data_IF_336736551127
#
_entry.id   IF_336736551127
#
_cell.length_a   1.000
_cell.length_b   1.000
_cell.length_c   1.000
_cell.angle_alpha   90.00
_cell.angle_beta   90.00
_cell.angle_gamma   90.00
#
_symmetry.space_group_name_H-M   'P 1'
#
loop_
_entity.id
_entity.type
_entity.pdbx_description
1 polymer ?
#
# COMPACT_ATOMS: atom_id res chain seq x y z
N UNK A 1 5.51 8.11 -27.55
CA UNK A 1 3.90 8.89 -26.77
C UNK A 1 3.05 8.58 -28.05
N UNK A 2 3.46 8.31 -29.20
CA UNK A 2 2.18 7.72 -30.17
C UNK A 2 1.98 6.16 -29.75
N UNK A 3 2.47 5.51 -29.19
CA UNK A 3 2.46 3.37 -29.15
C UNK A 3 1.56 3.75 -27.63
N UNK A 4 1.71 4.80 -27.09
CA UNK A 4 0.99 4.63 -25.71
C UNK A 4 -0.82 5.54 -25.94
N UNK A 5 -0.99 6.57 -26.89
CA UNK A 5 -1.75 7.27 -27.31
C UNK A 5 -2.97 6.24 -28.39
N UNK A 6 -2.08 5.62 -29.31
CA UNK A 6 -2.15 4.41 -29.40
C UNK A 6 -3.32 3.25 -28.68
N UNK A 7 -2.93 2.46 -27.54
CA UNK A 7 -3.00 2.03 -26.87
C UNK A 7 -4.41 2.96 -26.20
N UNK A 8 -4.09 4.01 -25.27
CA UNK A 8 -5.27 4.80 -25.06
C UNK A 8 -6.66 4.79 -26.07
N UNK A 9 -6.53 5.26 -26.81
CA UNK A 9 -7.46 4.98 -28.04
C UNK A 9 -8.16 3.43 -28.23
N UNK A 10 -7.07 2.87 -28.07
CA UNK A 10 -7.75 1.14 -27.87
C UNK A 10 -8.48 0.35 -27.15
N UNK A 11 -8.49 1.47 -26.04
CA UNK A 11 -9.37 1.23 -24.80
C UNK A 11 -10.97 1.48 -25.08
N UNK A 12 -11.25 2.11 -26.12
CA UNK A 12 -12.58 3.00 -26.05
C UNK A 12 -13.04 3.89 -25.05
N UNK A 13 -12.31 4.89 -24.04
CA UNK A 13 -12.23 5.69 -23.68
C UNK A 13 -13.43 6.47 -23.68
N UNK A 14 -14.78 6.55 -23.55
CA UNK A 14 -15.80 7.54 -23.75
C UNK A 14 -16.14 8.67 -22.72
N UNK A 15 -16.48 9.75 -23.03
CA UNK A 15 -17.09 10.22 -21.78
C UNK A 15 -16.03 11.30 -20.61
N UNK A 16 -16.38 11.63 -19.96
CA UNK A 16 -15.16 12.07 -18.57
C UNK A 16 -14.51 11.27 -18.44
N UNK A 17 -13.02 11.07 -18.23
CA UNK A 17 -12.31 9.77 -17.54
C UNK A 17 -11.51 10.80 -15.93
N UNK A 18 -11.80 9.77 -15.39
CA UNK A 18 -11.52 10.21 -13.72
C UNK A 18 -10.15 9.10 -13.69
N UNK A 19 -9.30 9.50 -13.21
CA UNK A 19 -7.89 8.41 -12.02
C UNK A 19 -8.37 8.88 -10.96
N UNK A 20 -8.39 7.44 -10.12
CA UNK A 20 -7.72 7.21 -8.69
C UNK A 20 -6.45 6.79 -8.42
N UNK A 21 -6.14 8.08 -7.54
CA UNK A 21 -4.48 7.54 -7.47
C UNK A 21 -4.20 7.82 -6.22
N UNK A 22 -2.98 7.39 -5.62
CA UNK A 22 -2.46 8.02 -4.51
C UNK A 22 -1.23 9.17 -4.57
N UNK A 23 -1.00 10.18 -3.66
CA UNK A 23 -0.05 10.97 -3.79
C UNK A 23 1.21 10.69 -4.44
N UNK A 24 1.72 11.15 -5.39
CA UNK A 24 3.25 10.95 -5.94
C UNK A 24 3.56 12.21 -6.33
N UNK A 25 4.92 12.58 -6.18
CA UNK A 25 5.01 14.17 -6.01
C UNK A 25 5.24 15.32 -6.99
N UNK A 26 5.24 14.25 -8.20
CA UNK A 26 4.40 15.39 -9.56
C UNK A 26 3.08 14.82 -10.39
N UNK A 27 2.36 14.37 -9.59
CA UNK A 27 1.13 13.71 -10.55
C UNK A 27 0.93 13.08 -12.13
N UNK A 28 1.86 12.57 -11.90
CA UNK A 28 2.70 12.16 -13.31
C UNK A 28 1.36 11.45 -14.32
N UNK A 29 0.88 10.25 -13.53
CA UNK A 29 -0.22 9.73 -14.75
C UNK A 29 -1.48 10.47 -15.09
N UNK A 30 -1.28 11.13 -14.20
CA UNK A 30 -2.97 12.38 -15.06
C UNK A 30 -2.59 13.42 -15.80
N UNK A 31 -1.27 13.86 -15.51
CA UNK A 31 -0.76 14.75 -16.73
C UNK A 31 -0.75 13.84 -18.37
N UNK A 32 0.24 12.65 -17.69
CA UNK A 32 0.31 11.42 -19.33
C UNK A 32 -0.97 11.39 -20.04
N UNK A 33 -1.65 11.05 -19.18
CA UNK A 33 -3.04 11.04 -19.70
C UNK A 33 -3.59 11.93 -21.02
N UNK A 34 -3.51 12.61 -20.17
CA UNK A 34 -4.57 14.06 -20.75
C UNK A 34 -3.73 14.90 -21.64
N UNK A 35 -2.72 14.67 -21.67
CA UNK A 35 -1.33 15.04 -22.86
C UNK A 35 -1.18 13.83 -24.47
N UNK A 36 -1.72 12.48 -23.93
CA UNK A 36 -1.97 11.88 -24.69
C UNK A 36 -3.29 11.81 -25.61
N UNK A 37 -4.18 11.89 -24.93
CA UNK A 37 -5.62 12.13 -25.23
C UNK A 37 -5.77 13.76 -25.81
N UNK A 38 -5.53 14.79 -25.15
CA UNK A 38 -5.42 15.98 -25.37
C UNK A 38 -7.23 16.46 -24.96
N UNK A 39 -7.39 15.85 -23.92
CA UNK A 39 -8.75 15.58 -23.07
C UNK A 39 -8.40 16.26 -21.72
N UNK A 40 -9.17 16.78 -20.62
CA UNK A 40 -9.20 16.85 -19.45
C UNK A 40 -9.31 15.63 -18.92
N UNK A 41 -8.72 15.25 -17.83
CA UNK A 41 -9.31 13.54 -16.70
C UNK A 41 -9.16 14.32 -15.09
N UNK A 42 -10.13 14.38 -15.07
CA UNK A 42 -10.27 14.62 -13.28
C UNK A 42 -9.55 13.60 -12.69
N UNK A 43 -8.74 13.79 -11.10
CA UNK A 43 -8.30 13.45 -10.37
C UNK A 43 -8.53 13.29 -9.25
N UNK A 44 -8.79 12.07 -8.70
CA UNK A 44 -9.33 11.56 -7.03
C UNK A 44 -7.90 11.26 -6.57
N UNK A 45 -8.02 12.19 -5.69
CA UNK A 45 -6.17 11.96 -5.09
C UNK A 45 -6.23 11.19 -3.55
N UNK A 46 -5.96 10.40 -2.83
CA UNK A 46 -5.58 10.32 -1.38
C UNK A 46 -4.59 11.03 -1.15
N UNK A 47 -4.98 11.97 -0.32
CA UNK A 47 -3.42 12.45 -0.09
C UNK A 47 -3.44 13.07 1.56
N UNK A 48 -1.98 12.91 2.18
CA UNK A 48 -1.26 13.23 2.99
C UNK A 48 -1.09 14.78 3.49
N UNK A 49 -0.96 15.07 2.84
CA UNK A 49 -0.72 16.56 3.05
C UNK A 49 -2.34 17.74 2.44
N UNK A 50 -2.69 18.10 3.59
CA UNK A 50 -3.67 19.53 3.43
C UNK A 50 -3.08 20.17 2.31
N UNK A 51 -3.57 20.53 1.20
CA UNK A 51 -3.19 21.19 0.05
C UNK A 51 -3.27 22.71 0.39
N UNK A 52 -2.50 22.92 1.04
CA UNK A 52 -1.83 24.80 1.07
C UNK A 52 -1.62 24.91 -0.42
N UNK A 53 -2.59 25.65 -0.87
CA UNK A 53 -2.82 26.53 -2.09
C UNK A 53 -1.94 25.60 -3.59
N UNK A 54 -2.86 24.99 -4.43
CA UNK A 54 -2.94 25.19 -5.92
C UNK A 54 -4.13 25.35 -6.40
N UNK A 55 -4.34 25.89 -7.49
CA UNK A 55 -5.57 26.06 -8.57
C UNK A 55 -5.33 25.32 -9.50
N UNK A 56 -6.31 24.51 -9.26
CA UNK A 56 -6.27 22.84 -10.06
C UNK A 56 -7.91 22.79 -9.90
N UNK A 57 -8.67 22.84 -11.19
CA UNK A 57 -9.61 23.02 -11.28
C UNK A 57 -10.48 21.56 -10.54
N UNK A 58 -9.35 20.64 -10.31
CA UNK A 58 -10.65 19.32 -10.44
C UNK A 58 -10.05 18.05 -9.13
N UNK A 59 -10.11 19.58 -8.00
CA UNK A 59 -9.78 18.75 -6.63
C UNK A 59 -11.12 18.46 -6.54
N UNK A 60 -11.55 17.25 -5.28
CA UNK A 60 -12.41 17.30 -4.50
C UNK A 60 -12.02 18.10 -3.21
N UNK A 61 -11.52 19.31 -2.66
CA UNK A 61 -11.19 19.57 -1.30
C UNK A 61 -11.99 18.99 -0.80
N UNK A 62 -10.81 17.90 0.11
CA UNK A 62 -11.53 16.61 1.14
C UNK A 62 -10.75 17.78 2.02
N UNK A 63 -11.88 18.92 2.63
CA UNK A 63 -11.59 19.53 3.71
C UNK A 63 -12.71 18.80 5.04
N UNK A 64 -12.08 17.59 5.74
CA UNK A 64 -12.56 17.34 7.13
C UNK A 64 -12.12 17.80 8.23
N UNK A 65 -13.22 18.38 9.34
CA UNK A 65 -12.28 18.98 10.12
C UNK A 65 -11.26 18.19 11.40
N UNK A 66 -11.39 16.48 11.30
CA UNK A 66 -10.49 16.17 11.62
C UNK A 66 -9.60 15.56 10.93
N UNK A 67 -8.12 15.08 11.31
CA UNK A 67 -7.05 14.62 10.71
C UNK A 67 -7.03 13.27 11.07
N UNK A 68 -7.41 12.34 9.88
CA UNK A 68 -7.29 10.70 9.94
C UNK A 68 -5.79 10.52 8.85
N UNK A 69 -5.18 9.48 9.06
CA UNK A 69 -3.67 9.23 8.69
C UNK A 69 -4.08 7.55 8.69
N UNK A 70 -3.62 6.74 7.18
CA UNK A 70 -3.34 5.80 7.59
C UNK A 70 -2.14 5.59 8.64
N UNK A 71 -2.13 4.33 9.44
CA UNK A 71 -1.12 3.87 10.34
C UNK A 71 -0.19 3.16 9.24
N UNK A 72 -0.25 2.85 8.46
CA UNK A 72 0.92 2.26 7.63
C UNK A 72 0.20 2.58 5.93
N UNK A 73 1.12 3.22 5.13
CA UNK A 73 0.96 4.09 4.12
C UNK A 73 1.47 3.20 2.73
N UNK A 74 2.51 2.59 2.77
CA UNK A 74 2.64 1.41 2.23
C UNK A 74 1.77 -0.07 1.86
N UNK A 75 1.00 -0.29 3.22
CA UNK A 75 -0.37 -0.97 3.07
C UNK A 75 -1.93 -0.81 2.28
N UNK A 76 -1.82 0.90 2.44
CA UNK A 76 -2.87 1.21 1.54
C UNK A 76 -2.50 1.33 0.28
N UNK A 77 -1.23 2.25 -0.37
CA UNK A 77 -0.39 1.89 -1.42
C UNK A 77 -0.70 0.18 -1.83
N UNK A 78 -0.74 -0.79 -1.08
CA UNK A 78 -0.45 -1.84 -1.73
C UNK A 78 -1.85 -2.06 -1.82
N UNK A 79 -3.20 -1.53 -1.09
CA UNK A 79 -4.36 -1.96 -1.83
C UNK A 79 -4.45 -1.39 -2.86
N UNK A 80 -4.44 -0.40 -3.10
CA UNK A 80 -4.76 0.72 -4.77
C UNK A 80 -3.73 0.28 -5.63
N UNK A 81 -2.52 -0.44 -5.40
CA UNK A 81 -1.81 -1.08 -6.96
C UNK A 81 -2.00 -2.24 -7.60
N UNK A 82 -1.82 -2.25 -9.12
CA UNK A 82 -2.35 -3.16 -9.81
C UNK A 82 -1.97 -4.28 -10.14
N UNK A 83 -2.25 -5.05 -9.96
CA UNK A 83 -2.25 -7.10 -9.80
C UNK A 83 -1.11 -7.14 -11.13
N UNK A 84 -0.69 -5.96 -11.77
CA UNK A 84 -0.16 -6.33 -12.95
C UNK A 84 1.53 -6.44 -12.94
N UNK A 85 2.31 -7.57 -13.83
CA UNK A 85 3.71 -7.03 -13.50
C UNK A 85 4.05 -5.85 -14.48
N UNK A 86 5.62 -5.38 -14.41
CA UNK A 86 5.82 -4.11 -14.51
C UNK A 86 5.89 -3.90 -16.23
N UNK A 87 5.27 -2.89 -17.19
CA UNK A 87 5.40 -2.49 -18.09
C UNK A 87 7.23 -2.50 -18.80
N UNK A 88 7.23 -2.68 -19.74
CA UNK A 88 8.67 -2.27 -20.33
C UNK A 88 8.57 -1.27 -21.20
N UNK A 89 7.60 -1.62 -22.05
CA UNK A 89 6.78 -0.88 -23.24
C UNK A 89 5.76 -0.77 -23.73
N UNK A 90 4.85 -0.07 -24.87
CA UNK A 90 4.16 -0.23 -25.68
C UNK A 90 4.32 -0.25 -26.77
N UNK A 91 3.78 -1.44 -27.60
CA UNK A 91 3.95 -1.20 -28.81
C UNK A 91 2.77 -1.89 -29.72
N UNK A 92 2.71 -0.78 -30.78
CA UNK A 92 1.47 -1.61 -31.89
C UNK A 92 0.13 -1.19 -30.58
N UNK A 93 0.19 -0.20 -29.75
CA UNK A 93 -1.24 -0.30 -28.75
C UNK A 93 -1.41 -1.35 -27.72
N UNK A 94 -0.09 -2.27 -27.62
CA UNK A 94 -0.38 -3.47 -26.49
C UNK A 94 1.13 -3.07 -25.90
N UNK A 95 0.48 -3.17 -24.43
CA UNK A 95 1.54 -3.36 -23.13
C UNK A 95 2.28 -4.53 -23.57
N UNK A 96 3.87 -4.29 -22.83
CA UNK A 96 4.49 -5.59 -23.23
C UNK A 96 5.51 -5.72 -21.88
N UNK A 97 4.97 -6.82 -20.75
CA UNK A 97 5.31 -6.93 -19.80
C UNK A 97 6.49 -7.59 -19.33
N UNK A 98 7.29 -7.18 -18.33
CA UNK A 98 8.21 -7.95 -17.90
C UNK A 98 7.85 -9.12 -17.65
N UNK A 99 8.46 -10.61 -18.43
CA UNK A 99 8.64 -11.72 -18.19
C UNK A 99 9.42 -12.49 -16.88
N UNK A 100 10.67 -12.35 -16.85
CA UNK A 100 11.37 -12.47 -15.69
C UNK A 100 11.50 -11.64 -14.21
N UNK A 101 10.11 -11.94 -13.86
CA UNK A 101 9.44 -10.98 -12.48
C UNK A 101 10.40 -12.08 -11.48
N UNK A 102 10.69 -11.13 -10.19
CA UNK A 102 11.07 -12.04 -8.91
C UNK A 102 10.08 -12.69 -8.42
N UNK A 103 10.47 -13.37 -7.42
CA UNK A 103 9.20 -14.25 -6.91
C UNK A 103 8.30 -13.59 -5.77
N UNK A 104 8.96 -12.12 -5.24
CA UNK A 104 8.06 -11.38 -4.30
C UNK A 104 6.79 -10.95 -5.15
N UNK A 105 6.79 -10.69 -6.67
CA UNK A 105 6.08 -10.12 -7.82
C UNK A 105 5.01 -11.08 -7.93
N UNK A 106 5.55 -12.47 -8.27
CA UNK A 106 4.64 -13.33 -8.88
C UNK A 106 3.95 -14.06 -7.49
N UNK A 107 4.49 -13.68 -6.65
CA UNK A 107 3.30 -13.86 -5.20
C UNK A 107 2.75 -12.82 -5.09
N UNK A 108 3.21 -11.25 -4.82
CA UNK A 108 2.34 -10.16 -4.89
C UNK A 108 0.83 -10.50 -5.99
N UNK A 109 1.15 -10.52 -7.07
CA UNK A 109 0.34 -10.61 -8.36
C UNK A 109 -0.47 -11.51 -7.97
N UNK A 110 -0.33 -12.74 -7.38
CA UNK A 110 -1.24 -13.87 -7.19
C UNK A 110 -2.15 -13.59 -6.09
N UNK A 111 -1.62 -13.09 -4.79
CA UNK A 111 -2.43 -12.44 -4.07
C UNK A 111 -4.00 -11.51 -4.03
N UNK A 112 -3.18 -10.83 -5.32
CA UNK A 112 -4.57 -10.15 -6.16
C UNK A 112 -5.66 -10.44 -6.68
N UNK A 113 -5.54 -11.37 -7.20
CA UNK A 113 -6.75 -12.47 -7.50
C UNK A 113 -7.60 -12.55 -6.38
N UNK A 114 -7.44 -12.67 -4.79
CA UNK A 114 -8.39 -12.47 -3.92
C UNK A 114 -8.67 -11.73 -3.45
N UNK A 115 -7.66 -10.20 -3.58
CA UNK A 115 -7.72 -8.81 -2.93
C UNK A 115 -9.11 -8.54 -3.86
N UNK A 116 -8.34 -8.55 -4.89
CA UNK A 116 -9.58 -7.87 -6.37
C UNK A 116 -11.10 -8.33 -5.64
N UNK A 117 -11.54 -10.02 -5.57
CA UNK A 117 -12.80 -10.76 -5.45
C UNK A 117 -13.32 -10.02 -4.13
N UNK A 118 -12.35 -9.58 -3.13
CA UNK A 118 -12.61 -8.94 -1.86
C UNK A 118 -13.07 -7.71 -1.98
N UNK A 119 -12.26 -7.09 -2.91
CA UNK A 119 -12.24 -5.33 -3.04
C UNK A 119 -13.72 -5.01 -3.76
N UNK A 120 -14.00 -5.75 -4.71
CA UNK A 120 -15.15 -5.99 -6.04
C UNK A 120 -16.83 -6.16 -4.54
N UNK A 121 -16.02 -7.36 -3.78
CA UNK A 121 -17.28 -7.47 -2.87
C UNK A 121 -17.73 -6.72 -1.78
N UNK A 122 -16.76 -6.31 -1.28
CA UNK A 122 -16.81 -4.29 -0.32
C UNK A 122 -17.37 -4.07 -0.63
N UNK A 123 -17.15 -3.23 -1.91
CA UNK A 123 -17.86 -2.44 -2.75
C UNK A 123 -19.36 -1.87 -3.14
N UNK A 124 -19.38 -3.52 -3.69
CA UNK A 124 -21.05 -3.97 -3.84
C UNK A 124 -21.33 -4.38 -3.00
N UNK A 125 -21.47 -4.73 -0.87
CA UNK A 125 -21.77 -4.60 -0.36
C UNK A 125 -22.58 -3.35 -0.11
N UNK A 126 -21.75 -2.44 0.30
CA UNK A 126 -22.13 -1.03 0.22
C UNK A 126 -23.29 -0.08 -0.63
N UNK A 127 -22.56 -0.39 -1.62
CA UNK A 127 -23.83 0.30 -2.62
C UNK A 127 -24.91 -0.73 -2.74
N UNK A 128 -25.06 -2.06 -2.30
CA UNK A 128 -26.41 -2.40 -2.07
C UNK A 128 -26.78 -2.36 -0.68
N UNK A 129 -26.69 -2.00 0.56
CA UNK A 129 -26.69 -1.64 2.02
C UNK A 129 -27.70 -0.08 1.83
N UNK A 130 -26.93 1.02 1.34
CA UNK A 130 -27.26 2.16 0.96
C UNK A 130 -26.45 2.76 1.87
N UNK A 131 -25.49 2.15 2.66
CA UNK A 131 -24.89 2.59 4.02
C UNK A 131 -23.95 4.24 3.30
N UNK A 132 -24.43 5.08 3.84
CA UNK A 132 -23.77 6.54 2.96
C UNK A 132 -22.25 6.28 4.07
N UNK A 133 -21.52 6.58 3.37
CA UNK A 133 -19.61 6.00 3.42
C UNK A 133 -18.91 7.49 3.84
N UNK A 134 -18.09 7.73 4.52
CA UNK A 134 -17.13 8.38 4.04
C UNK A 134 -15.48 8.25 3.91
N UNK A 135 -15.16 8.78 3.34
CA UNK A 135 -13.50 8.26 3.60
C UNK A 135 -12.60 8.55 5.41
N UNK A 136 -12.75 8.74 5.64
CA UNK A 136 -12.82 9.09 7.16
C UNK A 136 -12.99 7.46 7.72
N UNK A 137 -14.37 6.83 7.44
CA UNK A 137 -15.26 5.42 8.23
C UNK A 137 -14.15 4.11 7.55
N UNK A 138 -13.36 4.66 5.90
CA UNK A 138 -12.94 3.81 5.49
C UNK A 138 -11.10 4.26 5.93
N UNK A 139 -10.90 5.19 6.28
CA UNK A 139 -9.20 5.40 6.81
C UNK A 139 -9.37 4.28 8.29
N UNK A 140 -10.02 4.55 9.28
CA UNK A 140 -10.54 4.55 10.10
C UNK A 140 -10.90 2.43 10.49
N UNK A 141 -11.33 2.13 9.18
CA UNK A 141 -11.55 0.53 9.05
C UNK A 141 -10.54 0.41 8.93
N UNK A 142 -9.27 0.56 8.15
CA UNK A 142 -8.25 0.15 7.35
C UNK A 142 -7.09 0.45 8.54
N UNK A 143 -7.03 1.16 9.24
CA UNK A 143 -6.45 1.39 10.79
C UNK A 143 -6.81 0.09 11.66
N UNK A 144 -7.90 0.08 11.91
CA UNK A 144 -8.57 -0.87 12.74
C UNK A 144 -8.13 -2.26 12.42
N UNK A 145 -7.83 -2.40 11.24
CA UNK A 145 -7.69 -4.11 10.81
C UNK A 145 -5.88 -4.04 10.64
N UNK A 146 -5.24 -3.04 10.46
CA UNK A 146 -3.71 -2.85 10.57
C UNK A 146 -3.32 -3.12 12.22
N UNK A 147 -4.06 -2.29 12.67
CA UNK A 147 -3.84 -2.50 14.36
C UNK A 147 -4.17 -3.80 14.76
N UNK A 148 -5.24 -4.52 14.70
CA UNK A 148 -5.68 -5.94 14.91
C UNK A 148 -5.89 -6.90 13.93
N UNK A 149 -4.71 -7.31 13.17
CA UNK A 149 -4.70 -8.47 12.56
C UNK A 149 -4.69 -9.77 13.08
N UNK A 150 -5.81 -10.60 12.58
CA UNK A 150 -5.40 -12.00 12.80
C UNK A 150 -4.46 -12.75 13.25
N UNK A 151 -4.35 -13.95 13.68
CA UNK A 151 -2.93 -14.48 13.64
C UNK A 151 -2.43 -15.13 12.08
N UNK A 152 -3.80 -15.13 11.37
CA UNK A 152 -3.60 -15.77 10.02
C UNK A 152 -3.29 -14.86 9.41
N UNK A 153 -3.70 -13.06 9.23
CA UNK A 153 -3.42 -12.15 8.57
C UNK A 153 -1.92 -11.64 8.45
N UNK A 154 -1.30 -11.90 9.88
CA UNK A 154 -0.21 -11.56 10.24
C UNK A 154 1.19 -12.82 9.36
N UNK A 155 0.56 -13.94 9.64
CA UNK A 155 1.03 -14.90 8.25
C UNK A 155 1.06 -14.62 6.82
N UNK A 156 -0.16 -14.36 6.56
CA UNK A 156 -0.16 -13.64 4.85
C UNK A 156 0.59 -12.70 4.82
N UNK A 157 0.61 -11.57 5.47
CA UNK A 157 1.47 -10.27 5.55
C UNK A 157 3.09 -10.55 5.43
N UNK A 158 3.46 -11.54 6.36
CA UNK A 158 5.19 -11.63 5.96
C UNK A 158 5.32 -12.09 4.65
N UNK A 159 4.38 -12.73 3.70
CA UNK A 159 4.84 -13.14 2.38
C UNK A 159 4.42 -12.12 1.30
N UNK A 160 4.15 -10.67 1.56
CA UNK A 160 3.64 -9.53 0.69
C UNK A 160 5.16 -8.85 0.53
N UNK A 161 5.43 -8.47 0.03
CA UNK A 161 6.12 -7.63 -0.62
C UNK A 161 6.57 -6.52 -1.43
N UNK A 162 6.52 -5.49 -1.40
CA UNK A 162 6.71 -4.11 -2.27
C UNK A 162 8.35 -3.65 -2.93
N UNK A 163 7.91 -3.27 -4.01
CA UNK A 163 9.53 -3.01 -4.67
C UNK A 163 9.40 -1.38 -4.59
N UNK A 164 9.70 -0.34 -3.70
CA UNK A 164 9.64 0.89 -3.68
C UNK A 164 10.27 1.70 -4.82
N UNK A 165 11.93 1.13 -5.24
CA UNK A 165 12.59 1.76 -5.46
C UNK A 165 12.20 1.62 -7.64
N UNK A 166 12.12 2.33 -8.56
CA UNK A 166 12.09 2.35 -9.90
C UNK A 166 12.57 1.19 -10.50
N UNK A 167 13.96 0.47 -9.89
CA UNK A 167 14.55 -0.55 -10.69
C UNK A 167 13.96 -2.14 -10.29
N UNK A 168 12.78 -1.72 -9.39
CA UNK A 168 12.41 -3.17 -8.64
C UNK A 168 12.94 -4.08 -8.08
N UNK A 169 14.33 -3.81 -8.01
CA UNK A 169 15.41 -4.84 -7.08
C UNK A 169 15.10 -5.15 -5.76
N UNK A 170 14.86 -4.05 -4.75
CA UNK A 170 14.57 -4.11 -3.58
C UNK A 170 13.52 -4.44 -3.49
N UNK A 171 13.20 -5.61 -2.74
CA UNK A 171 11.84 -6.42 -1.86
C UNK A 171 11.96 -5.76 -0.57
N UNK A 172 10.88 -5.22 -0.34
CA UNK A 172 10.56 -4.47 1.32
C UNK A 172 9.52 -5.20 2.29
N UNK A 173 9.18 -6.30 3.20
CA UNK A 173 8.48 -6.42 3.44
C UNK A 173 7.10 -5.39 3.62
N UNK A 174 5.71 -5.53 3.40
CA UNK A 174 5.34 -4.81 3.40
C UNK A 174 4.61 -4.06 4.94
N UNK A 175 5.13 -5.10 6.01
CA UNK A 175 5.11 -4.67 7.74
C UNK A 175 6.36 -4.56 7.89
N UNK A 176 7.13 -3.63 8.01
CA UNK A 176 8.61 -3.89 8.37
C UNK A 176 8.51 -2.17 9.42
N UNK A 177 9.46 -2.94 10.84
CA UNK A 177 9.74 -1.72 11.61
C UNK A 177 10.67 -1.32 11.34
N UNK A 178 11.53 -0.22 12.03
CA UNK A 178 12.96 -0.15 12.07
C UNK A 178 14.05 -0.98 13.04
N UNK A 179 13.38 -1.92 13.68
CA UNK A 179 14.06 -2.53 14.66
C UNK A 179 15.02 -3.54 13.80
N UNK A 180 16.96 -3.08 14.04
CA UNK A 180 17.53 -3.99 13.63
C UNK A 180 18.15 -4.99 14.75
N UNK A 181 19.18 -5.58 14.10
CA UNK A 181 19.69 -6.66 15.19
C UNK A 181 20.87 -5.84 16.22
N UNK A 182 21.01 -4.91 15.90
CA UNK A 182 22.15 -3.54 16.56
C UNK A 182 20.87 -2.98 17.49
N UNK A 183 19.99 -2.33 17.03
CA UNK A 183 18.73 -2.01 18.09
C UNK A 183 18.59 -3.02 19.15
N UNK A 184 18.16 -4.31 18.39
CA UNK A 184 18.07 -5.39 20.15
C UNK A 184 19.57 -5.44 21.06
N UNK A 185 20.58 -5.10 20.59
CA UNK A 185 21.79 -5.26 21.22
C UNK A 185 22.06 -4.36 22.15
N UNK A 186 21.39 -2.87 21.28
CA UNK A 186 21.63 -1.42 22.36
C UNK A 186 20.42 -1.31 23.30
N UNK A 187 19.81 -1.86 22.90
CA UNK A 187 17.90 -1.14 23.15
C UNK A 187 17.23 -1.97 23.12
N UNK A 188 17.44 -2.92 24.03
CA UNK A 188 16.57 -4.77 24.22
C UNK A 188 15.30 -4.19 24.38
N UNK A 189 14.78 -3.83 25.56
CA UNK A 189 13.41 -3.30 25.79
C UNK A 189 12.79 -2.31 25.28
N UNK A 190 13.42 -1.76 24.70
CA UNK A 190 12.60 -0.58 24.25
C UNK A 190 12.54 -1.34 22.42
N UNK A 191 13.63 -2.29 21.90
CA UNK A 191 12.98 -3.13 20.42
C UNK A 191 12.30 -4.04 20.79
N UNK A 192 11.93 -4.85 22.11
CA UNK A 192 11.12 -6.09 22.50
C UNK A 192 9.68 -5.11 22.55
N UNK A 193 9.48 -3.80 23.07
CA UNK A 193 8.04 -3.16 23.45
C UNK A 193 8.15 -3.34 21.53
N UNK A 194 8.10 -2.31 20.81
CA UNK A 194 7.72 -2.26 19.21
C UNK A 194 7.42 -3.45 18.84
N UNK A 195 8.62 -4.41 19.28
CA UNK A 195 8.18 -5.82 17.88
C UNK A 195 7.13 -6.41 19.19
N UNK A 196 6.64 -6.25 19.93
CA UNK A 196 5.41 -6.70 20.56
C UNK A 196 3.85 -5.76 20.27
N UNK A 197 4.17 -5.02 19.46
CA UNK A 197 3.01 -4.17 19.35
C UNK A 197 3.19 -4.15 17.73
N UNK A 198 4.28 -4.46 17.12
CA UNK A 198 3.69 -4.34 15.77
C UNK A 198 4.14 -5.29 15.01
N UNK A 199 3.41 -5.63 14.11
CA UNK A 199 3.49 -7.12 12.82
C UNK A 199 4.83 -7.05 12.53
N UNK A 200 5.13 -7.87 12.12
CA UNK A 200 6.86 -8.69 12.50
C UNK A 200 7.13 -9.48 10.97
N UNK A 201 7.95 -9.08 10.44
CA UNK A 201 8.84 -9.99 9.50
C UNK A 201 9.21 -11.40 10.07
N UNK A 202 9.75 -12.23 9.18
CA UNK A 202 10.26 -13.84 9.44
C UNK A 202 11.45 -13.28 10.71
N UNK A 203 12.41 -12.40 9.74
CA UNK A 203 13.66 -12.22 10.92
C UNK A 203 12.95 -11.28 12.04
N UNK A 204 12.31 -10.40 11.96
CA UNK A 204 11.61 -9.39 13.32
C UNK A 204 11.14 -10.78 14.17
N UNK A 205 10.48 -11.84 14.01
CA UNK A 205 9.77 -12.93 14.80
C UNK A 205 11.03 -13.23 15.66
N UNK A 206 11.87 -13.90 14.62
CA UNK A 206 13.15 -14.92 15.46
C UNK A 206 13.99 -13.41 16.60
N UNK A 207 14.20 -12.55 16.16
CA UNK A 207 14.44 -11.58 17.52
C UNK A 207 13.69 -11.46 18.44
N UNK A 208 12.40 -11.22 17.98
CA UNK A 208 11.35 -10.90 19.17
C UNK A 208 11.23 -12.33 19.92
N UNK A 209 11.45 -13.42 19.48
CA UNK A 209 11.50 -14.68 20.04
C UNK A 209 12.83 -14.54 21.43
N UNK A 210 14.17 -14.13 20.73
CA UNK A 210 15.37 -14.17 21.42
C UNK A 210 14.78 -13.17 22.57
N UNK A 211 14.88 -12.05 21.88
CA UNK A 211 14.01 -11.02 23.20
C UNK A 211 12.90 -11.26 24.29
N UNK A 212 12.13 -12.23 23.69
CA UNK A 212 11.29 -12.75 24.71
C UNK A 212 12.05 -13.78 25.64
N UNK A 213 13.00 -14.83 25.25
CA UNK A 213 13.62 -15.62 26.39
C UNK A 213 14.13 -14.83 27.08
N UNK A 214 14.98 -14.10 27.00
CA UNK A 214 16.06 -13.36 27.65
C UNK A 214 15.04 -12.63 28.72
N UNK A 215 14.19 -11.93 28.39
CA UNK A 215 12.94 -11.45 29.37
C UNK A 215 12.67 -12.23 30.26
N UNK A 216 12.24 -13.16 30.02
CA UNK A 216 12.06 -14.49 30.99
C UNK A 216 12.97 -14.68 31.81
N UNK A 217 13.97 -15.26 31.52
CA UNK A 217 15.21 -15.33 32.12
C UNK A 217 15.73 -14.23 32.97
N UNK A 218 15.72 -12.99 32.58
CA UNK A 218 15.90 -12.17 33.84
C UNK A 218 15.02 -11.75 34.57
N UNK A 219 13.53 -11.68 34.49
CA UNK A 219 12.77 -11.95 35.49
C UNK A 219 12.70 -12.76 36.30
N UNK A 220 13.55 -14.11 35.88
CA UNK A 220 13.22 -15.40 36.69
C UNK A 220 14.20 -14.82 37.97
N UNK A 221 15.87 -14.62 37.28
CA UNK A 221 16.97 -14.25 38.38
C UNK A 221 16.22 -13.24 39.22
N UNK A 222 15.81 -12.13 38.52
CA UNK A 222 15.12 -11.05 39.55
C UNK A 222 14.02 -11.49 40.62
N UNK A 223 13.32 -12.44 40.12
CA UNK A 223 12.50 -12.84 41.32
C UNK A 223 12.91 -13.90 42.45
N UNK A 224 14.52 -13.97 41.87
CA UNK A 224 15.03 -15.30 43.26
C UNK A 224 16.13 -14.34 44.15
N UNK A 225 16.75 -12.92 43.85
CA UNK A 225 17.24 -12.19 44.33
C UNK A 225 16.60 -11.38 45.70
#
# INVERSE_FOLDING_TARGET
MDNYRKYLFSQNLEGNIAIVDTITMGYSSQGLIQKALNKEVFGCYVDLLRILNYDCVSFLPFSHPKPVYFHNWDFMEFLLTSPEYPILNVENGVPIYQKDVSSCEKHRSKAYEKIVEGAVGYASYFKESQISLGIHDVIEWVNFFIDNPSIQDQEQFKQIYFLPDATHRNALPLFCNDVSLLSCILKPSQSYGILKRSLRTNKQERLFKILSLIKKIYGKLKKKS
#
